data_IF_711572893871
#
_entry.id   IF_711572893871
#
_cell.length_a   1.000
_cell.length_b   1.000
_cell.length_c   1.000
_cell.angle_alpha   90.00
_cell.angle_beta   90.00
_cell.angle_gamma   90.00
#
_symmetry.space_group_name_H-M   'P 1'
#
loop_
_entity.id
_entity.type
_entity.pdbx_description
1 polymer ?
#
# COMPACT_ATOMS: atom_id res chain seq x y z
N UNK A 1 34.07 34.24 -17.03
CA UNK A 1 34.56 33.04 -16.84
C UNK A 1 34.45 32.56 -15.76
N UNK A 2 33.79 31.55 -14.91
CA UNK A 2 32.34 30.66 -16.13
C UNK A 2 31.24 30.21 -14.99
N UNK A 3 30.18 29.93 -16.33
CA UNK A 3 29.10 29.65 -15.62
C UNK A 3 28.96 27.89 -15.63
N UNK A 4 28.66 27.66 -14.46
CA UNK A 4 29.08 25.94 -14.51
C UNK A 4 27.58 25.49 -14.96
N UNK A 5 27.23 25.02 -16.05
CA UNK A 5 25.94 24.53 -16.92
C UNK A 5 25.84 23.12 -16.67
N UNK A 6 24.76 23.46 -15.62
CA UNK A 6 24.92 21.58 -15.27
C UNK A 6 24.26 20.90 -16.97
N UNK A 7 25.19 20.20 -17.41
CA UNK A 7 24.76 19.06 -18.61
C UNK A 7 23.60 18.24 -17.62
N UNK A 8 22.78 18.19 -18.56
CA UNK A 8 21.66 17.12 -18.31
C UNK A 8 21.50 16.20 -19.62
N UNK A 9 22.52 15.11 -18.60
CA UNK A 9 23.11 14.02 -19.71
C UNK A 9 21.34 12.73 -20.02
N UNK A 10 21.42 13.40 -20.91
CA UNK A 10 20.47 12.68 -22.06
C UNK A 10 20.18 11.23 -21.31
N UNK A 11 19.88 10.75 -20.53
CA UNK A 11 19.09 9.54 -20.24
C UNK A 11 18.15 9.21 -21.35
N UNK A 12 18.45 8.63 -22.13
CA UNK A 12 17.42 8.05 -23.24
C UNK A 12 16.55 7.21 -22.37
N UNK A 13 15.21 7.42 -21.57
CA UNK A 13 14.63 6.13 -21.10
C UNK A 13 14.61 5.27 -21.84
N UNK A 14 15.27 4.15 -22.00
CA UNK A 14 15.20 2.61 -22.22
C UNK A 14 13.25 2.26 -21.84
N UNK A 15 12.37 3.29 -21.84
CA UNK A 15 10.71 2.67 -21.98
C UNK A 15 10.67 2.94 -23.05
N UNK A 16 11.30 3.31 -24.11
CA UNK A 16 10.81 3.57 -25.68
C UNK A 16 10.75 1.53 -26.34
N UNK A 17 10.67 1.25 -25.59
CA UNK A 17 10.27 -0.53 -26.34
C UNK A 17 9.00 -0.16 -26.87
N UNK A 18 8.76 0.25 -28.20
CA UNK A 18 7.61 1.01 -28.83
C UNK A 18 6.16 -0.13 -28.00
N UNK A 19 5.72 0.15 -27.20
CA UNK A 19 4.23 -0.06 -27.02
C UNK A 19 3.21 0.30 -28.18
N UNK A 20 3.01 -0.88 -28.44
CA UNK A 20 1.79 -0.77 -29.68
C UNK A 20 0.79 -0.66 -28.71
N UNK A 21 0.77 0.99 -29.28
CA UNK A 21 -0.79 1.39 -28.52
C UNK A 21 -2.01 1.12 -29.50
N UNK A 22 -2.26 -0.54 -29.12
CA UNK A 22 -3.46 -0.91 -29.05
C UNK A 22 -4.80 -0.09 -28.51
N UNK A 23 -5.45 0.54 -29.38
CA UNK A 23 -6.72 0.96 -28.84
C UNK A 23 -7.41 -0.50 -28.16
N UNK A 24 -8.29 0.25 -26.85
CA UNK A 24 -9.18 -1.17 -26.47
C UNK A 24 -10.17 -0.86 -27.09
N UNK A 25 -10.52 -2.29 -27.58
CA UNK A 25 -12.52 -2.21 -28.08
C UNK A 25 -13.27 -1.44 -27.71
N UNK A 26 -13.29 -0.99 -26.34
CA UNK A 26 -14.13 0.07 -25.45
C UNK A 26 -13.64 1.23 -25.69
N UNK A 27 -13.06 1.58 -26.41
CA UNK A 27 -12.41 3.27 -25.94
C UNK A 27 -13.45 3.89 -27.33
N UNK A 28 -13.81 4.81 -26.36
CA UNK A 28 -14.80 6.13 -26.79
C UNK A 28 -14.01 6.72 -28.23
N UNK A 29 -14.83 6.89 -29.06
CA UNK A 29 -14.81 8.04 -30.32
C UNK A 29 -15.06 9.25 -29.89
N UNK A 30 -14.09 10.29 -29.53
CA UNK A 30 -14.68 11.67 -29.30
C UNK A 30 -14.39 12.39 -30.33
N UNK A 31 -14.88 13.73 -30.61
CA UNK A 31 -14.69 14.91 -31.48
C UNK A 31 -13.54 15.13 -31.48
N UNK A 32 -12.96 15.81 -32.09
CA UNK A 32 -12.12 16.67 -32.53
C UNK A 32 -11.99 17.79 -30.69
N UNK A 33 -13.18 18.24 -30.62
CA UNK A 33 -13.17 19.45 -29.76
C UNK A 33 -13.59 18.69 -28.10
N UNK A 34 -13.65 17.73 -27.99
CA UNK A 34 -13.45 16.62 -26.94
C UNK A 34 -12.40 16.25 -26.76
N UNK A 35 -11.35 16.45 -27.59
CA UNK A 35 -10.21 15.39 -27.79
C UNK A 35 -9.43 16.66 -26.75
N UNK A 36 -9.46 17.96 -27.54
CA UNK A 36 -8.80 18.99 -27.39
C UNK A 36 -8.92 19.88 -25.82
N UNK A 37 -10.22 19.10 -25.26
CA UNK A 37 -10.77 19.64 -23.59
C UNK A 37 -9.53 19.14 -22.46
N UNK A 38 -9.02 20.60 -21.76
CA UNK A 38 -8.03 19.94 -20.74
C UNK A 38 -9.05 19.87 -19.48
N UNK A 39 -8.54 18.70 -19.06
CA UNK A 39 -9.30 18.11 -17.55
C UNK A 39 -7.86 18.24 -16.74
N UNK A 40 -8.44 19.28 -15.43
CA UNK A 40 -7.16 19.40 -14.33
C UNK A 40 -8.04 17.98 -13.18
N UNK A 41 -7.40 16.78 -13.35
CA UNK A 41 -7.46 15.79 -12.55
C UNK A 41 -6.33 16.56 -11.43
N UNK A 42 -7.39 15.97 -9.94
CA UNK A 42 -6.05 16.39 -8.71
C UNK A 42 -6.42 14.80 -7.90
N UNK A 43 -5.31 14.27 -8.10
CA UNK A 43 -4.95 13.51 -7.59
C UNK A 43 -4.85 12.93 -5.94
N UNK A 44 -5.61 12.69 -5.48
CA UNK A 44 -6.13 12.82 -4.33
C UNK A 44 -5.94 10.90 -3.44
N UNK A 45 -5.61 10.84 -2.28
CA UNK A 45 -5.32 9.31 -1.81
C UNK A 45 -6.14 8.92 -1.02
N UNK A 46 -7.73 9.09 -1.30
CA UNK A 46 -8.85 8.95 -0.76
C UNK A 46 -9.00 7.94 -1.48
N UNK A 47 -9.64 6.59 -1.06
CA UNK A 47 -10.24 5.25 -1.31
C UNK A 47 -11.36 5.59 -1.82
N UNK A 48 -12.35 5.88 -3.47
CA UNK A 48 -13.57 5.71 -3.27
C UNK A 48 -14.52 5.15 -3.01
N UNK A 49 -13.67 3.19 -2.67
CA UNK A 49 -14.49 2.45 -1.78
C UNK A 49 -14.52 2.72 -0.23
N UNK A 50 -13.86 3.09 0.32
CA UNK A 50 -13.35 3.16 1.33
C UNK A 50 -14.95 4.26 2.27
N UNK A 51 -15.27 3.27 3.24
CA UNK A 51 -16.64 3.82 4.03
C UNK A 51 -16.72 5.05 4.80
N UNK A 52 -17.91 5.99 4.49
CA UNK A 52 -17.44 7.33 5.05
C UNK A 52 -18.39 7.52 6.41
N UNK A 53 -19.00 6.28 6.61
CA UNK A 53 -20.09 6.99 8.13
C UNK A 53 -19.75 5.77 9.20
N UNK A 54 -19.04 5.00 8.89
CA UNK A 54 -18.44 4.38 10.51
C UNK A 54 -19.04 4.67 11.67
N UNK A 55 -19.69 4.07 12.70
CA UNK A 55 -20.32 4.55 14.12
C UNK A 55 -19.11 3.31 15.26
N UNK A 56 -18.91 3.59 15.97
CA UNK A 56 -18.01 2.45 17.00
C UNK A 56 -19.01 2.80 18.48
N UNK A 57 -18.91 1.59 19.36
CA UNK A 57 -19.18 1.93 20.32
C UNK A 57 -17.81 2.14 21.52
N UNK A 58 -17.79 3.30 22.44
CA UNK A 58 -16.40 3.50 23.03
C UNK A 58 -17.16 3.37 24.80
N UNK A 59 -16.22 2.31 25.34
CA UNK A 59 -16.58 1.38 26.82
C UNK A 59 -16.41 2.56 27.57
N UNK A 60 -15.73 3.60 27.11
CA UNK A 60 -15.09 4.42 28.23
C UNK A 60 -16.30 5.62 28.20
N UNK A 61 -16.83 5.87 27.35
CA UNK A 61 -17.93 6.80 27.28
C UNK A 61 -18.95 6.09 27.17
N UNK A 62 -19.09 5.09 27.68
CA UNK A 62 -20.53 4.09 27.25
C UNK A 62 -21.58 4.81 26.45
N UNK A 63 -20.91 5.28 24.70
CA UNK A 63 -22.05 5.45 24.09
C UNK A 63 -21.30 5.05 22.40
N UNK A 64 -22.18 5.20 21.71
CA UNK A 64 -21.84 5.04 19.90
C UNK A 64 -21.39 6.59 19.50
N UNK A 65 -20.20 6.19 18.76
CA UNK A 65 -19.29 7.53 18.25
C UNK A 65 -18.86 7.17 17.08
N UNK A 66 -18.93 8.42 16.53
CA UNK A 66 -18.58 8.25 14.61
C UNK A 66 -16.63 8.18 14.96
N UNK A 67 -16.36 7.06 13.58
CA UNK A 67 -14.81 6.93 13.68
C UNK A 67 -14.86 8.26 12.89
N UNK A 68 -13.30 9.08 12.97
CA UNK A 68 -12.92 10.33 12.23
C UNK A 68 -12.19 10.20 11.19
N UNK A 69 -11.48 8.82 11.25
CA UNK A 69 -10.58 8.44 10.47
C UNK A 69 -11.00 6.86 9.98
N UNK A 70 -10.93 6.99 8.50
CA UNK A 70 -10.94 5.48 8.01
C UNK A 70 -9.72 5.33 6.93
N UNK A 71 -9.17 4.08 7.12
CA UNK A 71 -8.07 3.65 6.73
C UNK A 71 -8.29 4.08 4.81
N UNK A 72 -7.32 4.16 4.26
CA UNK A 72 -8.07 4.37 2.58
C UNK A 72 -6.90 3.53 1.98
N UNK A 73 -5.94 2.49 2.46
CA UNK A 73 -5.20 1.53 1.17
C UNK A 73 -5.78 0.19 1.28
N UNK A 74 -6.04 -0.31 0.09
CA UNK A 74 -6.94 -1.16 -0.42
C UNK A 74 -6.14 -2.36 -0.15
N UNK A 75 -5.95 -3.49 0.79
CA UNK A 75 -5.60 -4.96 0.90
C UNK A 75 -6.47 -5.70 0.00
N UNK A 76 -5.43 -6.14 -1.12
CA UNK A 76 -5.57 -7.04 -1.99
C UNK A 76 -5.64 -8.88 -1.20
N UNK A 77 -4.56 -8.85 -0.40
CA UNK A 77 -4.47 -10.23 -0.03
C UNK A 77 -3.71 -9.81 1.45
N UNK A 78 -3.95 -10.74 2.52
CA UNK A 78 -3.03 -10.80 3.68
C UNK A 78 -3.43 -12.47 4.67
N UNK A 79 -2.14 -12.43 4.44
CA UNK A 79 -2.04 -14.02 4.93
C UNK A 79 -0.84 -14.04 6.46
N UNK A 80 -1.30 -14.55 7.15
CA UNK A 80 -0.71 -14.70 8.61
C UNK A 80 0.22 -16.21 8.44
N UNK A 81 1.31 -15.91 8.67
CA UNK A 81 2.14 -16.75 9.01
C UNK A 81 2.35 -17.58 10.17
N UNK A 82 2.84 -18.36 10.48
CA UNK A 82 3.35 -19.09 11.67
C UNK A 82 4.89 -19.61 11.74
N UNK A 83 5.63 -19.10 11.20
CA UNK A 83 7.02 -19.87 11.05
C UNK A 83 8.15 -18.28 11.59
N UNK A 84 8.89 -18.84 12.81
CA UNK A 84 9.84 -18.33 13.87
C UNK A 84 10.70 -18.58 13.32
N UNK A 85 11.35 -17.07 12.94
CA UNK A 85 13.02 -17.44 13.06
C UNK A 85 13.38 -18.17 13.87
N UNK A 86 14.47 -19.15 14.15
CA UNK A 86 15.22 -19.85 15.34
C UNK A 86 15.99 -19.07 16.01
N UNK A 87 16.67 -17.99 15.38
CA UNK A 87 17.94 -17.09 16.02
C UNK A 87 17.04 -15.65 15.92
N UNK A 88 16.16 -15.58 16.23
CA UNK A 88 14.93 -13.93 16.45
C UNK A 88 15.30 -14.15 17.90
N UNK A 89 14.50 -13.29 18.89
CA UNK A 89 14.10 -13.16 19.97
C UNK A 89 13.08 -14.16 20.49
N UNK A 90 11.98 -14.01 19.46
CA UNK A 90 10.72 -15.29 20.03
C UNK A 90 11.14 -16.24 19.55
N UNK A 91 12.27 -16.75 18.64
CA UNK A 91 12.68 -18.00 18.68
C UNK A 91 13.37 -18.79 19.98
N UNK A 92 14.71 -17.87 19.98
CA UNK A 92 15.14 -18.22 21.28
C UNK A 92 13.95 -18.29 22.39
N UNK A 93 13.25 -17.63 22.82
CA UNK A 93 12.45 -17.41 24.18
C UNK A 93 11.47 -18.83 23.97
N UNK A 94 11.17 -19.04 23.05
CA UNK A 94 10.44 -20.73 23.00
C UNK A 94 11.47 -21.61 23.29
N UNK A 95 12.91 -21.94 22.34
CA UNK A 95 13.80 -22.68 22.79
C UNK A 95 13.93 -22.92 24.56
N UNK A 96 14.37 -21.77 24.85
CA UNK A 96 14.70 -21.36 26.84
C UNK A 96 13.26 -22.01 26.93
N UNK A 97 12.18 -21.84 27.11
CA UNK A 97 10.76 -22.43 27.44
C UNK A 97 11.12 -24.02 27.55
N UNK A 98 11.05 -24.35 26.35
CA UNK A 98 11.31 -25.58 25.96
C UNK A 98 11.93 -26.41 27.11
N UNK A 99 13.65 -25.59 26.82
CA UNK A 99 14.63 -26.72 27.60
C UNK A 99 13.79 -26.48 29.00
N UNK A 100 13.40 -25.57 29.76
CA UNK A 100 13.33 -25.34 31.23
C UNK A 100 11.96 -26.47 31.81
N UNK A 101 10.79 -26.56 30.72
CA UNK A 101 9.85 -27.59 30.76
C UNK A 101 10.04 -28.90 30.78
N UNK A 102 11.24 -29.23 29.65
CA UNK A 102 11.98 -30.23 29.95
C UNK A 102 12.43 -31.13 31.25
N UNK A 103 13.01 -29.70 31.92
CA UNK A 103 13.70 -30.21 33.21
C UNK A 103 13.04 -31.03 34.42
N UNK A 104 11.57 -30.50 34.30
CA UNK A 104 10.73 -31.16 35.41
C UNK A 104 9.90 -32.45 35.02
N UNK A 105 10.57 -33.35 34.18
CA UNK A 105 10.17 -34.96 33.96
C UNK A 105 11.58 -35.38 34.38
N UNK A 106 12.61 -35.51 35.30
CA UNK A 106 13.61 -36.13 35.71
C UNK A 106 13.75 -36.49 37.21
N UNK A 107 12.31 -36.75 37.91
CA UNK A 107 12.52 -37.57 39.20
C UNK A 107 11.39 -38.40 38.85
#
# INVERSE_FOLDING_TARGET
YEDSSTEVGEGVDESSAAKTLLKPPDQLELTEAELEEEFTRVLSANNPHAPQNIVRYSFKERAYKPVSYVDQTAIHLSLGGNLILRDSDEGRRQSLRLSNASGWFIF
#
